data_IF_494023261440
#
_entry.id   IF_494023261440
#
_cell.length_a   1.000
_cell.length_b   1.000
_cell.length_c   1.000
_cell.angle_alpha   90.00
_cell.angle_beta   90.00
_cell.angle_gamma   90.00
#
_symmetry.space_group_name_H-M   'P 1'
#
loop_
_entity.id
_entity.type
_entity.pdbx_description
1 polymer ?
#
# COMPACT_ATOMS: atom_id res chain seq x y z
N UNK A 1 15.91 42.64 -33.05
CA UNK A 1 15.63 40.91 -33.23
C UNK A 1 16.87 40.00 -32.92
N UNK A 2 17.60 39.62 -31.79
CA UNK A 2 19.06 39.27 -31.71
C UNK A 2 18.99 38.26 -32.47
N UNK A 3 19.69 38.16 -34.00
CA UNK A 3 20.06 37.37 -34.64
C UNK A 3 21.00 36.43 -34.25
N UNK A 4 20.65 35.17 -33.53
CA UNK A 4 21.21 34.16 -32.63
C UNK A 4 21.95 33.23 -33.81
N UNK A 5 23.85 33.48 -33.54
CA UNK A 5 23.79 32.40 -34.56
C UNK A 5 23.68 30.84 -34.57
N UNK A 6 24.13 30.61 -35.84
CA UNK A 6 23.50 28.74 -35.79
C UNK A 6 23.97 28.19 -34.81
N UNK A 7 25.48 28.19 -34.45
CA UNK A 7 26.07 27.54 -33.77
C UNK A 7 25.43 27.49 -32.23
N UNK A 8 25.10 28.41 -31.60
CA UNK A 8 24.28 29.20 -30.41
C UNK A 8 23.05 28.68 -30.58
N UNK A 9 22.15 28.56 -31.32
CA UNK A 9 20.71 28.02 -31.79
C UNK A 9 21.37 26.14 -31.33
N UNK A 10 22.07 25.55 -32.33
CA UNK A 10 22.48 24.44 -32.08
C UNK A 10 22.70 24.32 -31.07
N UNK A 11 23.81 24.36 -29.75
CA UNK A 11 24.08 24.36 -28.47
C UNK A 11 22.85 24.86 -27.43
N UNK A 12 21.89 25.60 -27.41
CA UNK A 12 21.09 25.96 -27.17
C UNK A 12 19.58 24.29 -27.10
N UNK A 13 19.67 24.54 -28.37
CA UNK A 13 18.41 23.47 -28.73
C UNK A 13 18.77 21.87 -28.04
N UNK A 14 20.38 21.70 -27.88
CA UNK A 14 21.20 20.32 -27.29
C UNK A 14 21.28 20.94 -25.85
N UNK A 15 21.11 21.67 -25.00
CA UNK A 15 21.10 21.56 -23.64
C UNK A 15 19.50 21.37 -23.27
N UNK A 16 18.92 21.96 -24.03
CA UNK A 16 17.16 21.73 -24.00
C UNK A 16 16.84 20.60 -24.05
N UNK A 17 17.00 19.47 -25.06
CA UNK A 17 17.51 17.66 -25.27
C UNK A 17 17.75 17.52 -24.25
N UNK A 18 19.02 17.79 -23.71
CA UNK A 18 19.71 16.82 -22.51
C UNK A 18 18.88 16.99 -21.16
N UNK A 19 18.15 17.97 -20.92
CA UNK A 19 17.44 18.43 -19.63
C UNK A 19 16.36 17.78 -19.96
N UNK A 20 15.80 18.05 -20.54
CA UNK A 20 14.85 16.86 -20.86
C UNK A 20 14.60 15.62 -20.87
N UNK A 21 15.89 15.15 -21.39
CA UNK A 21 16.43 13.63 -21.00
C UNK A 21 16.17 13.25 -19.71
N UNK A 22 17.12 14.09 -19.16
CA UNK A 22 17.80 13.81 -17.42
C UNK A 22 16.50 14.57 -16.65
N UNK A 23 15.22 14.78 -17.20
CA UNK A 23 13.73 14.99 -16.33
C UNK A 23 12.97 13.69 -16.77
N UNK A 24 13.01 13.13 -17.81
CA UNK A 24 12.58 12.00 -18.19
C UNK A 24 13.11 10.86 -17.49
N UNK A 25 14.26 10.64 -17.67
CA UNK A 25 15.30 9.70 -16.63
C UNK A 25 15.13 10.03 -15.27
N UNK A 26 15.02 11.03 -14.73
CA UNK A 26 14.42 10.78 -13.13
C UNK A 26 13.11 11.14 -12.64
N UNK A 27 12.47 11.06 -13.81
CA UNK A 27 10.68 10.99 -13.36
C UNK A 27 10.33 9.41 -13.86
N UNK A 28 11.09 8.44 -14.55
CA UNK A 28 11.16 7.62 -15.00
C UNK A 28 11.44 6.16 -13.72
N UNK A 29 12.73 7.02 -12.96
CA UNK A 29 13.43 5.86 -12.09
C UNK A 29 12.55 6.18 -10.73
N UNK A 30 11.94 8.09 -10.32
CA UNK A 30 11.33 7.33 -9.77
C UNK A 30 9.63 7.04 -9.37
N UNK A 31 9.58 7.15 -10.52
CA UNK A 31 7.63 6.07 -10.88
C UNK A 31 8.18 4.72 -10.74
N UNK A 32 9.27 3.98 -11.59
CA UNK A 32 9.60 2.91 -10.76
C UNK A 32 9.90 2.48 -9.34
N UNK A 33 10.38 3.24 -8.56
CA UNK A 33 10.95 3.16 -7.22
C UNK A 33 9.46 2.90 -6.73
N UNK A 34 8.44 4.19 -6.81
CA UNK A 34 7.03 4.10 -6.68
C UNK A 34 6.53 3.16 -6.76
N UNK A 35 5.89 2.12 -7.81
CA UNK A 35 5.91 1.06 -8.44
C UNK A 35 6.22 -0.08 -7.15
N UNK A 36 7.58 -0.42 -7.60
CA UNK A 36 8.28 -0.94 -6.58
C UNK A 36 7.77 -1.25 -4.79
N UNK A 37 7.16 0.32 -4.22
CA UNK A 37 6.89 0.08 -3.05
C UNK A 37 5.47 -0.24 -3.09
N UNK A 38 4.43 -0.21 -3.97
CA UNK A 38 2.99 -0.18 -3.84
C UNK A 38 3.54 -2.12 -4.23
N UNK A 39 4.33 -2.39 -4.92
CA UNK A 39 4.16 -4.07 -5.10
C UNK A 39 4.80 -4.44 -3.68
N UNK A 40 5.46 -3.97 -3.07
CA UNK A 40 6.33 -4.64 -2.07
C UNK A 40 4.93 -4.31 -0.92
N UNK A 41 4.07 -3.39 -0.90
CA UNK A 41 3.23 -3.47 -0.16
C UNK A 41 2.31 -4.57 -0.63
N UNK A 42 1.46 -4.80 -1.49
CA UNK A 42 1.02 -5.70 -1.64
C UNK A 42 1.42 -7.00 -1.25
N UNK A 43 2.22 -7.48 -2.27
CA UNK A 43 3.05 -8.76 -2.21
C UNK A 43 3.38 -9.31 -0.89
N UNK A 44 4.77 -8.54 -0.55
CA UNK A 44 5.44 -8.87 0.72
C UNK A 44 4.52 -8.76 2.18
N UNK A 45 3.29 -7.15 2.46
CA UNK A 45 3.02 -7.35 3.27
C UNK A 45 1.36 -7.79 3.38
N UNK A 46 0.45 -6.58 2.45
CA UNK A 46 -0.81 -6.91 2.85
C UNK A 46 -1.60 -8.92 2.16
N UNK A 47 -0.56 -9.35 1.32
CA UNK A 47 -1.14 -10.75 0.74
C UNK A 47 -0.50 -11.06 1.95
N UNK A 48 0.56 -11.64 2.79
CA UNK A 48 0.94 -12.00 3.84
C UNK A 48 0.07 -11.93 5.20
N UNK A 49 -0.42 -10.87 5.26
CA UNK A 49 -1.12 -11.28 6.35
C UNK A 49 -2.74 -11.81 6.17
N UNK A 50 -2.97 -11.63 5.13
CA UNK A 50 -4.58 -12.72 4.31
C UNK A 50 -4.04 -14.29 4.60
N UNK A 51 -2.86 -14.61 3.98
CA UNK A 51 -2.14 -15.97 4.37
C UNK A 51 -2.35 -16.27 5.91
N UNK A 52 -1.74 -15.37 6.56
CA UNK A 52 -1.93 -15.92 8.14
C UNK A 52 -2.96 -15.96 8.63
N UNK A 53 -3.87 -14.93 8.59
CA UNK A 53 -5.19 -15.21 8.72
C UNK A 53 -5.60 -16.49 8.76
N UNK A 54 -5.81 -17.07 6.96
CA UNK A 54 -6.17 -18.33 6.44
C UNK A 54 -5.52 -19.91 7.67
N UNK A 55 -4.32 -19.35 7.71
CA UNK A 55 -3.67 -20.47 7.92
C UNK A 55 -3.87 -20.28 9.88
N UNK A 56 -4.09 -19.41 10.10
CA UNK A 56 -4.70 -19.55 11.92
C UNK A 56 -6.20 -20.15 12.18
N UNK A 57 -6.73 -19.72 11.09
CA UNK A 57 -7.71 -20.43 10.84
C UNK A 57 -8.13 -21.71 11.10
N UNK A 58 -7.43 -22.23 9.71
CA UNK A 58 -6.66 -24.20 9.81
C UNK A 58 -6.43 -24.56 10.92
N UNK A 59 -5.91 -23.89 11.98
CA UNK A 59 -5.31 -24.21 13.10
C UNK A 59 -5.84 -24.50 14.28
N UNK A 60 -7.88 -23.97 14.31
CA UNK A 60 -8.72 -24.10 14.85
C UNK A 60 -8.21 -23.05 16.16
N UNK A 61 -7.28 -22.31 15.99
CA UNK A 61 -7.17 -21.63 17.53
C UNK A 61 -7.88 -20.33 17.65
N UNK A 62 -8.16 -20.42 19.04
CA UNK A 62 -9.28 -19.23 19.07
C UNK A 62 -9.17 -17.83 18.33
N UNK A 63 -9.94 -17.17 18.00
CA UNK A 63 -9.85 -15.76 17.80
C UNK A 63 -10.42 -14.46 18.84
N UNK A 64 -8.93 -13.65 19.21
CA UNK A 64 -9.09 -12.73 20.13
C UNK A 64 -10.90 -12.09 20.14
N UNK A 65 -11.31 -12.06 21.28
CA UNK A 65 -12.54 -11.07 20.99
C UNK A 65 -12.59 -9.81 20.69
N UNK A 66 -13.10 -9.36 20.17
CA UNK A 66 -13.06 -7.47 19.24
C UNK A 66 -14.92 -7.13 19.96
N UNK A 67 -14.49 -6.08 20.67
CA UNK A 67 -15.22 -5.28 20.72
C UNK A 67 -15.63 -3.55 20.24
N UNK A 68 -15.16 -4.02 19.38
CA UNK A 68 -15.16 -2.45 18.29
C UNK A 68 -14.20 -1.65 18.66
N UNK A 69 -13.89 -1.12 20.02
CA UNK A 69 -13.34 -0.16 20.45
C UNK A 69 -11.73 -0.36 20.82
N UNK A 70 -11.02 -0.91 21.01
CA UNK A 70 -9.67 -1.09 20.94
C UNK A 70 -8.96 -2.06 19.44
N UNK A 71 -8.69 -1.15 18.27
CA UNK A 71 -7.92 -2.22 17.36
C UNK A 71 -6.66 -2.52 17.33
N UNK A 72 -6.15 -1.56 18.26
CA UNK A 72 -4.53 -1.89 18.20
C UNK A 72 -4.36 -2.86 19.64
N UNK A 73 -4.97 -3.38 20.92
CA UNK A 73 -5.15 -4.08 21.37
C UNK A 73 -5.49 -5.42 21.26
N UNK A 74 -6.49 -5.47 20.57
CA UNK A 74 -6.89 -6.68 19.33
C UNK A 74 -5.61 -7.10 18.39
N UNK A 75 -5.08 -6.50 17.89
CA UNK A 75 -4.54 -6.81 16.91
C UNK A 75 -2.99 -7.30 17.29
N UNK A 76 -2.66 -6.60 18.84
CA UNK A 76 -1.39 -7.09 19.68
C UNK A 76 -1.40 -8.91 20.19
N UNK A 77 -2.87 -9.20 21.21
CA UNK A 77 -3.68 -10.17 21.14
C UNK A 77 -3.21 -11.23 19.87
N UNK A 78 -3.98 -10.91 18.69
CA UNK A 78 -4.25 -11.40 17.85
C UNK A 78 -2.20 -12.11 17.15
N UNK A 79 -1.81 -11.07 16.97
CA UNK A 79 -0.15 -11.54 16.91
C UNK A 79 0.29 -12.15 17.41
N UNK A 80 0.28 -12.10 19.19
CA UNK A 80 0.71 -12.89 20.28
C UNK A 80 -0.10 -14.08 20.06
N UNK A 81 -0.84 -14.30 19.79
CA UNK A 81 -1.72 -15.79 19.62
C UNK A 81 -1.36 -16.51 18.07
N UNK A 82 -1.06 -15.86 16.95
CA UNK A 82 -0.76 -16.11 16.25
C UNK A 82 1.39 -16.80 15.89
N UNK A 83 1.97 -16.01 16.52
CA UNK A 83 3.16 -16.39 17.30
C UNK A 83 3.19 -17.55 17.73
N UNK A 84 2.40 -17.98 19.20
CA UNK A 84 2.62 -19.04 19.73
C UNK A 84 2.13 -20.29 19.31
N UNK A 85 0.90 -20.07 18.05
CA UNK A 85 0.27 -20.61 17.25
C UNK A 85 1.72 -21.29 16.51
N UNK A 86 3.24 -20.78 16.15
CA UNK A 86 4.41 -20.91 15.39
C UNK A 86 3.50 -20.05 13.62
N UNK A 87 2.93 -19.44 13.81
CA UNK A 87 2.49 -18.53 12.47
C UNK A 87 3.20 -16.98 12.38
N UNK A 88 4.02 -16.69 12.15
CA UNK A 88 4.54 -15.51 11.61
C UNK A 88 4.11 -14.31 11.16
N UNK A 89 3.83 -13.43 11.73
CA UNK A 89 3.34 -12.57 11.18
C UNK A 89 3.70 -11.75 9.95
N UNK A 90 3.73 -10.80 8.95
CA UNK A 90 4.39 -9.83 8.12
C UNK A 90 5.30 -8.97 8.79
N UNK A 91 6.85 -8.71 7.93
CA UNK A 91 7.78 -7.29 8.61
C UNK A 91 6.93 -6.25 7.66
N UNK A 92 7.24 -5.75 8.97
CA UNK A 92 6.99 -4.21 8.98
C UNK A 92 7.83 -3.17 8.98
N UNK A 93 8.01 -1.96 8.32
CA UNK A 93 9.05 -0.85 8.40
C UNK A 93 8.19 -0.07 9.57
N UNK A 94 8.07 -1.06 10.57
CA UNK A 94 6.83 0.05 11.81
C UNK A 94 7.84 -0.78 12.96
N UNK A 95 7.45 -0.50 13.89
CA UNK A 95 7.53 -1.09 15.72
C UNK A 95 6.56 -2.34 15.59
N UNK A 96 5.17 -2.12 14.92
CA UNK A 96 4.37 -3.31 14.90
C UNK A 96 3.97 -3.86 13.70
N UNK A 97 3.65 -5.09 13.43
CA UNK A 97 3.56 -5.93 12.33
C UNK A 97 2.20 -5.14 11.43
N UNK A 98 0.86 -5.22 12.11
CA UNK A 98 -0.05 -4.26 11.43
C UNK A 98 -0.31 -2.82 11.33
N UNK A 99 0.63 -2.40 11.32
CA UNK A 99 0.96 -1.12 10.85
C UNK A 99 2.49 -1.02 9.56
N UNK A 100 1.62 0.04 8.79
CA UNK A 100 2.77 -0.02 7.65
C UNK A 100 2.99 1.55 7.49
N UNK A 101 4.41 1.95 6.67
CA UNK A 101 4.52 3.32 6.20
C UNK A 101 4.69 3.11 5.12
N UNK A 102 4.09 3.48 3.95
CA UNK A 102 4.08 3.67 2.76
C UNK A 102 4.81 5.42 2.30
N UNK A 103 5.83 5.74 1.41
CA UNK A 103 6.90 6.46 1.75
C UNK A 103 7.21 6.68 0.43
N UNK A 104 6.26 7.48 -0.62
CA UNK A 104 6.41 7.68 -2.40
C UNK A 104 7.06 8.89 -1.95
N UNK A 105 8.26 8.81 -2.88
CA UNK A 105 8.83 9.62 -3.63
C UNK A 105 7.78 11.02 -4.02
N UNK A 106 8.10 12.43 -3.92
CA UNK A 106 6.99 13.45 -4.24
C UNK A 106 5.48 13.15 -3.96
N UNK A 107 5.16 12.00 -2.93
CA UNK A 107 3.76 12.01 -2.54
C UNK A 107 3.70 12.15 -1.05
N UNK A 108 2.57 12.34 -0.31
CA UNK A 108 2.49 12.28 0.95
C UNK A 108 2.68 11.06 2.09
N UNK A 109 3.16 11.02 2.46
CA UNK A 109 3.45 9.25 3.76
C UNK A 109 2.02 8.62 3.80
N UNK A 110 1.68 7.54 3.60
CA UNK A 110 0.77 7.04 4.33
C UNK A 110 0.81 6.05 5.40
N UNK A 111 0.01 6.18 6.03
CA UNK A 111 0.28 5.43 7.57
C UNK A 111 -1.09 4.66 7.40
N UNK A 112 -0.41 3.33 6.88
CA UNK A 112 -1.25 1.98 6.66
C UNK A 112 -1.47 1.04 8.22
N UNK A 113 -2.59 1.03 8.47
CA UNK A 113 -2.59 0.04 9.45
C UNK A 113 -3.67 -0.82 9.44
N UNK A 114 -3.83 -2.48 9.02
CA UNK A 114 -4.04 -3.27 9.17
C UNK A 114 -5.25 -4.16 10.37
N UNK A 115 -6.05 -4.00 10.38
CA UNK A 115 -6.70 -4.91 11.03
C UNK A 115 -7.74 -6.12 10.80
N UNK A 116 -7.12 -7.22 10.78
CA UNK A 116 -7.39 -8.88 10.64
C UNK A 116 -8.50 -9.30 11.33
N UNK A 117 -9.48 -9.60 10.99
CA UNK A 117 -10.62 -10.40 11.59
C UNK A 117 -11.26 -11.41 10.85
N UNK A 118 -11.87 -12.68 11.52
CA UNK A 118 -11.89 -13.94 10.82
C UNK A 118 -12.55 -14.11 9.63
N UNK A 119 -13.07 -13.26 8.80
CA UNK A 119 -13.84 -13.37 7.46
C UNK A 119 -13.21 -12.20 6.58
N UNK A 120 -12.28 -11.35 6.75
CA UNK A 120 -11.59 -9.90 6.21
C UNK A 120 -11.15 -9.65 6.70
N UNK A 121 -9.99 -8.97 6.09
CA UNK A 121 -9.17 -8.08 6.21
C UNK A 121 -9.79 -6.68 6.57
N UNK A 122 -9.38 -5.29 7.04
CA UNK A 122 -9.38 -4.25 6.87
C UNK A 122 -8.32 -3.46 6.84
N UNK A 123 -8.14 -2.44 5.68
CA UNK A 123 -6.97 -1.40 5.84
C UNK A 123 -7.18 -0.03 5.11
N UNK A 124 -6.95 0.17 6.52
CA UNK A 124 -7.02 2.09 7.09
C UNK A 124 -5.64 2.58 6.31
N UNK A 125 -6.10 3.74 6.01
CA UNK A 125 -5.24 4.82 5.68
C UNK A 125 -4.36 4.89 3.94
N UNK A 126 -5.04 3.94 3.55
CA UNK A 126 -4.82 4.11 1.78
C UNK A 126 -5.32 5.95 1.51
N UNK A 127 -4.31 6.37 0.59
CA UNK A 127 -4.91 7.15 -0.42
C UNK A 127 -5.50 6.21 -1.36
N UNK A 128 -6.08 7.33 -2.12
CA UNK A 128 -6.97 6.50 -3.15
C UNK A 128 -6.14 6.15 -4.54
N UNK A 129 -5.01 6.63 -5.09
CA UNK A 129 -3.96 5.97 -5.66
C UNK A 129 -3.68 4.50 -5.55
N UNK A 130 -3.50 4.23 -3.60
CA UNK A 130 -3.13 3.42 -3.25
C UNK A 130 -3.78 1.80 -2.99
N UNK A 131 -5.39 2.71 -2.82
CA UNK A 131 -6.22 1.64 -3.26
C UNK A 131 -6.45 1.04 -4.39
N UNK A 132 -6.46 1.79 -5.06
CA UNK A 132 -6.31 1.65 -6.92
C UNK A 132 -5.84 0.32 -7.37
N UNK A 133 -4.52 0.73 -7.03
CA UNK A 133 -3.37 -0.21 -7.38
C UNK A 133 -3.79 -1.67 -6.64
N UNK A 134 -4.03 -1.42 -5.46
CA UNK A 134 -4.42 -3.11 -4.07
C UNK A 134 -5.84 -3.80 -5.12
N UNK A 135 -6.78 -2.65 -5.61
CA UNK A 135 -7.86 -2.96 -5.91
C UNK A 135 -7.63 -3.56 -7.48
N UNK A 136 -7.01 -3.35 -7.95
CA UNK A 136 -6.13 -3.58 -9.37
C UNK A 136 -5.70 -5.20 -9.32
N UNK A 137 -4.94 -5.13 -8.41
CA UNK A 137 -3.75 -6.24 -7.98
C UNK A 137 -4.83 -7.58 -7.60
N UNK A 138 -5.90 -7.17 -6.52
CA UNK A 138 -6.53 -8.46 -6.26
C UNK A 138 -7.96 -8.73 -7.06
N UNK A 139 -8.52 -7.90 -7.97
CA UNK A 139 -9.67 -8.12 -9.10
C UNK A 139 -10.00 -8.02 -10.14
N UNK A 140 -8.37 -7.30 -10.63
CA UNK A 140 -7.84 -7.01 -12.30
C UNK A 140 -8.97 -5.92 -12.64
N UNK A 141 -9.99 -5.41 -11.45
CA UNK A 141 -10.19 -4.22 -11.94
C UNK A 141 -10.73 -2.93 -11.33
N UNK A 142 -10.35 -1.81 -11.12
CA UNK A 142 -10.60 -0.51 -10.21
C UNK A 142 -11.82 -0.59 -9.84
N UNK A 143 -12.87 -1.03 -9.13
CA UNK A 143 -14.29 -0.52 -8.73
C UNK A 143 -14.65 -0.64 -7.21
N UNK A 144 -14.52 0.78 -6.40
CA UNK A 144 -14.53 1.02 -4.94
C UNK A 144 -16.06 0.28 -4.13
N UNK A 145 -16.58 -0.37 -5.31
CA UNK A 145 -17.78 -0.84 -4.54
C UNK A 145 -18.29 -2.50 -5.08
N UNK A 146 -17.41 -2.97 -6.04
CA UNK A 146 -17.78 -4.17 -6.25
C UNK A 146 -16.26 -5.12 -6.32
N UNK A 147 -16.53 -6.13 -6.15
CA UNK A 147 -14.87 -7.19 -6.25
C UNK A 147 -14.64 -8.17 -4.71
N UNK A 148 -13.09 -8.79 -4.67
CA UNK A 148 -13.40 -8.85 -3.22
C UNK A 148 -12.55 -7.75 -2.27
N UNK A 149 -12.43 -6.53 -2.88
CA UNK A 149 -11.68 -5.51 -2.05
C UNK A 149 -12.65 -4.07 -2.28
N UNK A 150 -13.46 -4.01 -1.54
CA UNK A 150 -13.90 -2.84 -1.34
C UNK A 150 -13.12 -1.35 -0.89
N UNK A 151 -13.63 -0.84 -1.48
CA UNK A 151 -13.32 0.91 -0.20
C UNK A 151 -14.45 1.48 -0.22
N UNK A 152 -14.00 2.47 1.21
CA UNK A 152 -15.36 3.24 1.63
C UNK A 152 -13.90 4.60 1.62
N UNK A 153 -14.86 5.80 1.41
CA UNK A 153 -13.96 6.98 1.81
C UNK A 153 -14.32 7.25 3.17
N UNK A 154 -13.02 7.56 4.19
CA UNK A 154 -12.72 7.71 5.23
C UNK A 154 -13.52 9.03 5.82
N UNK A 155 -13.91 9.22 7.14
CA UNK A 155 -14.57 10.83 7.78
C UNK A 155 -13.52 11.50 7.22
N UNK A 156 -12.45 11.39 7.51
CA UNK A 156 -11.40 12.58 6.76
C UNK A 156 -11.33 12.98 5.56
N UNK A 157 -12.44 12.33 4.28
CA UNK A 157 -12.75 12.73 3.23
C UNK A 157 -11.03 12.65 2.21
N UNK A 158 -10.05 11.96 2.75
CA UNK A 158 -8.85 11.98 2.00
C UNK A 158 -8.07 10.55 2.57
N UNK A 159 -8.62 9.87 2.84
CA UNK A 159 -8.06 8.27 2.88
C UNK A 159 -9.54 7.50 2.33
N UNK A 160 -8.86 6.18 1.92
CA UNK A 160 -10.07 4.98 1.46
C UNK A 160 -9.43 3.94 3.02
N UNK A 161 -10.60 3.65 3.86
CA UNK A 161 -10.56 2.37 4.34
C UNK A 161 -11.07 0.89 3.29
N UNK A 162 -10.03 0.18 2.99
CA UNK A 162 -10.12 -1.12 2.17
C UNK A 162 -11.04 -2.14 2.99
N UNK A 163 -11.97 -2.86 1.96
CA UNK A 163 -11.73 -4.09 2.73
C UNK A 163 -12.22 -5.36 2.14
N UNK A 164 -11.36 -6.20 2.49
CA UNK A 164 -10.96 -7.66 1.82
C UNK A 164 -11.30 -8.88 2.14
N UNK A 165 -12.39 -9.60 1.36
CA UNK A 165 -12.75 -10.58 1.73
C UNK A 165 -12.03 -11.48 1.93
N UNK A 166 -11.98 -12.60 2.81
CA UNK A 166 -11.06 -13.79 2.97
C UNK A 166 -11.76 -15.25 2.17
N UNK A 167 -13.01 -15.18 1.77
CA UNK A 167 -13.88 -15.98 1.20
C UNK A 167 -13.72 -16.63 -0.14
#
# INVERSE_FOLDING_TARGET
>A
MMIWSPRTVDRTVSRVIYLGLCAMAVWAGSALINYSLDTKLYKDYLLVWIVCGQRFNEKQVPWPSFDGTNHIAYMSELVRRMRRAGITPPDSNTKVPYAYLLDRLWEKEEKIFVLLLPDRMIIYGMSRPTFEKVDDQVDGTVDLGRGRFKGKVSKDGTTIIGMWGMS
#
